data_IF_837391169044
#
_entry.id   IF_837391169044
#
_cell.length_a   1.000
_cell.length_b   1.000
_cell.length_c   1.000
_cell.angle_alpha   90.00
_cell.angle_beta   90.00
_cell.angle_gamma   90.00
#
_symmetry.space_group_name_H-M   'P 1'
#
loop_
_entity.id
_entity.type
_entity.pdbx_description
1 polymer ?
#
# COMPACT_ATOMS: atom_id res chain seq x y z
N UNK A 1 -24.90 6.54 7.27
CA UNK A 1 -24.23 6.11 6.11
C UNK A 1 -23.04 6.08 6.56
N UNK A 2 -22.47 4.85 6.64
CA UNK A 2 -20.58 4.69 6.76
C UNK A 2 -19.93 4.88 5.90
N UNK A 3 -19.51 6.01 5.43
CA UNK A 3 -17.83 5.92 4.33
C UNK A 3 -17.83 4.86 4.54
N UNK A 4 -17.49 4.06 3.45
CA UNK A 4 -16.59 3.07 3.01
C UNK A 4 -15.61 3.72 3.06
N UNK A 5 -14.28 2.80 4.12
CA UNK A 5 -12.99 3.57 4.29
C UNK A 5 -12.65 3.46 2.67
N UNK A 6 -11.50 4.87 2.53
CA UNK A 6 -11.25 4.57 1.23
C UNK A 6 -9.96 3.97 1.76
N UNK A 7 -9.74 2.71 0.71
CA UNK A 7 -8.40 1.90 0.96
C UNK A 7 -7.60 2.32 -0.52
N UNK A 8 -6.69 3.18 -0.03
CA UNK A 8 -5.68 3.85 -1.44
C UNK A 8 -4.35 3.09 -0.69
N UNK A 9 -3.92 1.92 -1.53
CA UNK A 9 -2.29 2.00 -1.47
C UNK A 9 -1.85 3.38 -1.57
N UNK A 10 -0.91 4.03 -0.96
CA UNK A 10 -0.02 5.12 -0.53
C UNK A 10 1.34 4.78 -1.77
N UNK A 11 1.17 6.52 -2.94
CA UNK A 11 2.49 6.14 -3.80
C UNK A 11 3.60 6.67 -2.86
N UNK A 12 4.47 6.11 -3.23
CA UNK A 12 5.97 6.88 -2.85
C UNK A 12 6.04 7.74 -4.50
N UNK A 13 6.72 9.02 -3.81
CA UNK A 13 7.10 9.72 -5.03
C UNK A 13 8.38 8.78 -5.82
N UNK A 14 7.57 9.06 -7.35
CA UNK A 14 8.30 8.57 -8.52
C UNK A 14 7.99 6.95 -8.81
N UNK A 15 6.95 6.34 -7.89
CA UNK A 15 6.68 5.00 -7.89
C UNK A 15 5.94 4.47 -9.33
N UNK A 16 5.53 5.55 -10.11
CA UNK A 16 4.53 5.20 -11.22
C UNK A 16 5.31 6.28 -12.43
N UNK A 17 6.69 6.28 -12.60
CA UNK A 17 7.91 6.54 -13.42
C UNK A 17 7.95 5.32 -14.57
N UNK A 18 7.20 5.36 -15.65
CA UNK A 18 7.48 4.25 -16.75
C UNK A 18 9.16 4.38 -16.90
N UNK A 19 9.85 2.73 -16.70
CA UNK A 19 11.11 2.18 -17.23
C UNK A 19 10.91 1.63 -18.37
N UNK A 20 11.84 1.14 -18.96
CA UNK A 20 12.90 1.07 -20.06
C UNK A 20 11.99 -0.55 -20.45
N UNK A 21 11.43 -0.82 -20.97
CA UNK A 21 10.81 -2.52 -21.16
C UNK A 21 11.82 -3.30 -20.98
N UNK A 22 11.43 -4.58 -19.79
CA UNK A 22 12.07 -5.72 -19.33
C UNK A 22 12.91 -5.40 -18.14
N UNK A 23 12.65 -4.18 -17.94
CA UNK A 23 13.14 -3.57 -16.68
C UNK A 23 12.56 -4.77 -15.01
N UNK A 24 13.26 -5.14 -14.63
CA UNK A 24 12.82 -5.64 -13.22
C UNK A 24 13.35 -5.33 -12.16
N UNK A 25 12.49 -4.50 -10.79
CA UNK A 25 13.16 -3.91 -9.73
C UNK A 25 12.74 -5.11 -8.72
N UNK A 26 13.55 -5.02 -7.55
CA UNK A 26 13.63 -5.77 -6.24
C UNK A 26 13.69 -5.01 -5.74
N UNK A 27 13.13 -4.03 -4.63
CA UNK A 27 12.30 -3.61 -3.73
C UNK A 27 12.61 -3.85 -2.00
N UNK A 28 13.77 -3.56 -1.26
CA UNK A 28 12.82 -3.84 0.41
C UNK A 28 13.37 -2.97 1.16
N UNK A 29 12.21 -1.90 1.63
CA UNK A 29 12.14 -1.26 2.70
C UNK A 29 11.50 -2.04 4.27
N UNK A 30 12.15 -0.65 4.99
CA UNK A 30 11.21 -1.17 6.37
C UNK A 30 10.62 0.33 7.52
N UNK A 31 9.69 0.01 7.71
CA UNK A 31 9.06 0.97 8.37
C UNK A 31 8.68 0.73 9.64
N UNK A 32 9.30 1.80 10.21
CA UNK A 32 8.82 1.92 12.06
C UNK A 32 7.20 2.83 11.99
N UNK A 33 6.82 2.72 12.74
CA UNK A 33 5.38 3.16 13.33
C UNK A 33 5.14 3.16 14.74
N UNK A 34 5.20 4.41 15.52
CA UNK A 34 4.21 4.72 16.37
C UNK A 34 3.17 5.49 16.83
N UNK A 35 1.88 4.89 17.58
CA UNK A 35 0.41 5.24 17.39
C UNK A 35 -0.02 5.29 18.50
N UNK A 36 -0.08 6.13 19.26
CA UNK A 36 -0.47 6.59 20.84
C UNK A 36 -2.11 6.77 20.80
N UNK A 37 -2.77 6.75 19.60
CA UNK A 37 -3.59 7.09 19.62
C UNK A 37 -4.94 6.18 18.91
N UNK A 38 -6.15 5.85 19.00
CA UNK A 38 -7.06 5.10 18.80
C UNK A 38 -8.60 6.17 17.76
N UNK A 39 -8.54 6.17 16.78
CA UNK A 39 -9.73 6.64 16.39
C UNK A 39 -10.93 5.90 15.74
N UNK A 40 -11.86 5.93 16.64
CA UNK A 40 -13.53 4.78 16.22
C UNK A 40 -14.40 6.07 15.77
N UNK A 41 -15.11 6.00 14.44
CA UNK A 41 -16.18 6.81 14.21
C UNK A 41 -17.33 6.55 14.88
N UNK A 42 -17.60 6.05 15.56
CA UNK A 42 -18.85 5.60 16.36
C UNK A 42 -18.41 6.03 17.89
N UNK A 43 -17.34 5.81 18.41
CA UNK A 43 -17.16 6.15 20.03
C UNK A 43 -15.86 7.43 19.78
N UNK A 44 -15.86 7.91 19.39
CA UNK A 44 -14.67 9.08 19.12
C UNK A 44 -12.88 8.42 19.34
N UNK A 45 -12.44 9.60 19.63
CA UNK A 45 -10.95 9.11 19.45
C UNK A 45 -10.46 8.83 21.09
N UNK A 46 -10.06 7.86 21.41
CA UNK A 46 -9.37 6.98 22.48
C UNK A 46 -7.77 7.22 22.81
N UNK A 47 -7.14 8.51 23.16
CA UNK A 47 -5.79 8.43 23.91
C UNK A 47 -5.17 7.94 24.48
N UNK A 48 -5.59 8.14 25.69
CA UNK A 48 -5.24 7.72 26.94
C UNK A 48 -5.07 6.14 27.31
N UNK A 49 -3.95 5.40 27.62
CA UNK A 49 -3.45 4.52 27.45
C UNK A 49 -3.38 3.49 26.29
N UNK A 50 -3.55 3.96 25.61
CA UNK A 50 -3.52 3.78 24.03
C UNK A 50 -1.72 3.80 23.59
N UNK A 51 -1.51 2.41 22.70
CA UNK A 51 0.09 2.59 22.19
C UNK A 51 -0.22 1.14 21.21
N UNK A 52 0.48 1.40 20.29
CA UNK A 52 1.02 0.25 19.37
C UNK A 52 2.24 0.41 18.99
N UNK A 53 3.08 -0.01 18.17
CA UNK A 53 4.62 0.23 17.91
C UNK A 53 4.34 -0.99 16.63
N UNK A 54 4.78 -0.59 15.36
CA UNK A 54 4.66 -1.36 14.35
C UNK A 54 6.09 -1.37 13.12
N UNK A 55 6.25 -2.48 13.12
CA UNK A 55 7.46 -2.84 12.55
C UNK A 55 7.58 -3.97 11.41
N UNK A 56 7.21 -2.99 10.07
CA UNK A 56 6.89 -3.49 8.85
C UNK A 56 8.26 -3.76 7.71
N UNK A 57 8.41 -4.83 7.85
CA UNK A 57 9.31 -5.04 6.25
C UNK A 57 8.30 -5.43 5.26
N UNK A 58 8.49 -4.47 3.90
CA UNK A 58 7.84 -5.13 2.62
C UNK A 58 9.51 -5.36 1.78
N UNK A 59 8.87 -6.41 1.27
CA UNK A 59 9.79 -7.04 -0.14
C UNK A 59 8.71 -6.45 -1.24
N UNK A 60 9.08 -5.85 -2.43
CA UNK A 60 8.15 -5.80 -3.71
C UNK A 60 9.61 -5.78 -5.20
N UNK A 61 8.42 -6.66 -5.84
CA UNK A 61 8.71 -6.96 -6.81
C UNK A 61 8.25 -6.36 -8.24
N UNK A 62 8.65 -5.71 -9.09
CA UNK A 62 8.42 -4.93 -10.27
C UNK A 62 9.08 -5.28 -11.64
N UNK A 63 7.66 -5.64 -12.33
CA UNK A 63 8.38 -6.20 -14.01
C UNK A 63 7.28 -5.20 -14.51
N UNK A 64 8.38 -3.92 -15.81
CA UNK A 64 7.63 -3.15 -16.03
C UNK A 64 8.27 -3.75 -17.83
N UNK A 65 7.09 -3.40 -18.76
CA UNK A 65 7.18 -4.36 -20.10
C UNK A 65 6.49 -3.28 -21.16
N UNK A 66 5.87 -3.92 -22.61
CA UNK A 66 5.05 -2.74 -22.93
C UNK A 66 4.04 -3.69 -23.82
N UNK A 67 2.61 -3.15 -23.97
CA UNK A 67 2.07 -3.76 -24.97
C UNK A 67 1.59 -2.73 -25.96
N UNK A 68 1.26 -3.17 -27.39
CA UNK A 68 0.82 -2.14 -28.18
C UNK A 68 1.33 -1.01 -28.07
N UNK A 69 2.87 -0.66 -27.62
CA UNK A 69 3.65 0.55 -27.66
C UNK A 69 3.02 1.50 -26.24
N UNK A 70 2.42 0.39 -25.51
CA UNK A 70 1.79 1.06 -24.13
C UNK A 70 2.85 0.55 -22.83
N UNK A 71 3.58 1.27 -22.01
CA UNK A 71 3.83 0.75 -20.71
C UNK A 71 2.87 0.05 -19.99
N UNK A 72 3.18 -0.92 -18.91
CA UNK A 72 2.81 -1.39 -18.58
C UNK A 72 3.45 -2.25 -16.95
N UNK A 73 3.15 -2.62 -16.17
CA UNK A 73 3.91 -2.86 -14.77
C UNK A 73 3.07 -4.11 -13.77
N UNK A 74 4.13 -4.95 -13.79
CA UNK A 74 3.33 -5.91 -12.81
C UNK A 74 3.78 -5.60 -11.35
N UNK A 75 3.12 -5.95 -10.20
CA UNK A 75 3.91 -5.85 -9.10
C UNK A 75 3.46 -6.62 -8.24
N UNK A 76 4.40 -6.95 -7.01
CA UNK A 76 4.18 -8.01 -5.87
C UNK A 76 4.81 -7.12 -5.16
N UNK A 77 3.82 -6.86 -4.02
CA UNK A 77 4.25 -6.35 -2.25
C UNK A 77 3.40 -7.75 -1.67
N UNK A 78 5.03 -7.77 -1.07
CA UNK A 78 4.92 -9.10 -0.01
C UNK A 78 5.05 -8.14 1.38
N UNK A 79 4.33 -7.54 2.86
CA UNK A 79 4.68 -6.94 3.96
C UNK A 79 5.09 -8.21 4.74
N UNK A 80 6.03 -7.97 6.06
CA UNK A 80 6.31 -8.69 6.80
C UNK A 80 6.63 -8.29 8.26
N UNK A 81 6.43 -8.50 9.38
CA UNK A 81 6.67 -8.15 10.55
C UNK A 81 6.26 -8.59 11.74
N UNK A 82 6.05 -7.67 12.63
CA UNK A 82 5.50 -6.98 14.32
C UNK A 82 4.92 -6.32 14.40
N UNK A 83 4.01 -6.35 15.65
CA UNK A 83 2.95 -5.56 16.16
C UNK A 83 3.30 -5.78 17.54
N UNK A 84 3.78 -4.60 18.08
CA UNK A 84 3.77 -5.12 19.31
C UNK A 84 3.50 -3.59 19.97
N UNK A 85 3.39 -3.93 21.83
CA UNK A 85 3.06 -2.90 22.95
C UNK A 85 1.47 -2.14 22.47
N UNK A 86 0.51 -3.13 21.53
CA UNK A 86 -0.80 -3.22 21.57
C UNK A 86 -1.62 -3.25 23.00
N UNK A 87 -1.89 -1.53 23.22
CA UNK A 87 -3.32 -0.88 24.00
C UNK A 87 -3.84 0.03 23.56
N UNK A 88 -5.34 -0.42 23.88
CA UNK A 88 -6.49 0.63 23.66
C UNK A 88 -6.75 1.03 24.81
N UNK A 89 -7.00 2.26 25.83
CA UNK A 89 -7.66 2.59 26.85
C UNK A 89 -7.52 1.83 28.25
N UNK A 90 -5.88 0.96 28.14
CA UNK A 90 -5.08 0.57 28.72
C UNK A 90 -5.48 -1.49 28.58
N UNK A 91 -6.28 -1.26 27.86
CA UNK A 91 -6.43 -2.87 27.96
C UNK A 91 -5.48 -3.62 26.60
N UNK A 92 -4.63 -4.04 27.01
CA UNK A 92 -3.82 -5.37 26.35
C UNK A 92 -3.86 -5.97 24.67
N UNK A 93 -3.90 -5.33 23.51
CA UNK A 93 -4.14 -6.48 22.18
C UNK A 93 -3.22 -7.85 22.13
N UNK A 94 -2.22 -7.84 23.00
CA UNK A 94 -1.41 -9.23 22.73
C UNK A 94 -0.29 -8.68 21.41
N UNK A 95 1.07 -9.18 21.46
CA UNK A 95 1.72 -8.94 20.25
C UNK A 95 0.78 -9.63 18.99
N UNK A 96 1.38 -9.53 17.73
CA UNK A 96 1.61 -10.09 16.53
C UNK A 96 3.00 -10.05 15.34
N UNK A 97 3.31 -11.00 14.74
CA UNK A 97 3.81 -11.48 13.99
C UNK A 97 3.90 -12.32 13.01
N UNK A 98 4.19 -12.30 11.50
CA UNK A 98 4.25 -12.92 10.47
C UNK A 98 3.68 -12.11 9.22
N UNK A 99 3.69 -12.90 7.90
CA UNK A 99 3.65 -12.24 7.06
C UNK A 99 2.07 -11.56 7.06
N UNK A 100 2.14 -10.44 6.31
CA UNK A 100 1.04 -10.01 5.73
C UNK A 100 0.20 -10.49 5.18
N UNK A 101 -0.88 -10.28 4.21
CA UNK A 101 -1.87 -10.48 3.19
C UNK A 101 -1.05 -9.90 1.83
N UNK A 102 -0.68 -10.89 1.11
CA UNK A 102 0.26 -10.61 -0.18
C UNK A 102 -0.64 -9.81 -1.05
N UNK A 103 0.15 -8.59 -2.37
CA UNK A 103 -0.52 -7.95 -2.90
C UNK A 103 -0.08 -8.34 -4.22
N UNK A 104 -0.96 -8.66 -5.73
CA UNK A 104 -0.60 -8.27 -6.92
C UNK A 104 -0.78 -6.93 -7.30
N UNK A 105 -0.51 -6.66 -8.22
CA UNK A 105 -0.93 -5.72 -9.44
C UNK A 105 -0.73 -5.61 -10.39
N UNK A 106 -1.93 -5.24 -11.51
CA UNK A 106 -1.41 -4.91 -12.75
C UNK A 106 -1.82 -3.16 -12.91
N UNK A 107 -0.26 -2.28 -13.18
CA UNK A 107 -1.06 -1.12 -13.68
C UNK A 107 -0.80 -0.62 -15.71
N UNK A 108 -1.32 -0.35 -15.98
CA UNK A 108 -1.03 0.31 -17.53
C UNK A 108 -1.36 1.83 -17.77
N UNK A 109 -0.39 2.15 -19.17
CA UNK A 109 -0.53 3.61 -18.83
C UNK A 109 -1.33 3.97 -20.10
N UNK A 110 -2.35 4.03 -19.99
CA UNK A 110 -2.95 4.66 -21.36
C UNK A 110 -2.54 6.27 -22.19
N UNK A 111 -2.32 6.72 -21.46
CA UNK A 111 -1.19 7.91 -21.97
C UNK A 111 0.57 8.08 -21.61
N UNK A 112 0.94 7.88 -22.36
CA UNK A 112 2.36 7.95 -22.24
C UNK A 112 2.82 9.32 -23.21
N UNK A 113 3.04 10.44 -22.93
CA UNK A 113 3.85 11.37 -23.56
C UNK A 113 4.78 11.87 -23.26
N UNK A 114 5.77 11.21 -22.75
CA UNK A 114 6.82 12.15 -21.73
C UNK A 114 7.62 13.45 -22.67
N UNK A 115 7.49 13.81 -24.31
CA UNK A 115 7.53 15.19 -24.52
C UNK A 115 6.78 15.96 -24.18
N UNK A 116 5.47 16.16 -23.68
CA UNK A 116 4.28 16.87 -22.63
C UNK A 116 4.08 16.65 -21.55
N UNK A 117 5.61 15.65 -21.04
CA UNK A 117 5.42 15.51 -19.72
C UNK A 117 4.08 15.03 -18.80
N UNK A 118 2.91 14.33 -19.39
CA UNK A 118 2.20 13.74 -19.95
C UNK A 118 1.57 12.61 -19.48
N UNK A 119 1.03 11.78 -18.78
CA UNK A 119 0.45 10.52 -18.15
C UNK A 119 -0.70 10.29 -17.82
N UNK A 120 -1.61 9.10 -18.10
CA UNK A 120 -2.63 8.76 -17.66
C UNK A 120 -2.15 7.11 -17.19
N UNK A 121 -2.57 7.06 -16.11
CA UNK A 121 -2.53 5.23 -15.65
C UNK A 121 -3.99 4.70 -14.95
N UNK A 122 -4.21 3.51 -15.30
CA UNK A 122 -4.79 3.03 -14.23
C UNK A 122 -4.00 1.63 -13.56
N UNK A 123 -4.59 1.09 -12.20
CA UNK A 123 -3.92 0.22 -11.79
C UNK A 123 -5.35 -0.84 -10.76
N UNK A 124 -4.77 -1.51 -11.32
CA UNK A 124 -5.57 -2.47 -10.43
C UNK A 124 -5.04 -3.27 -8.89
N UNK A 125 -4.57 -3.22 -8.19
CA UNK A 125 -3.97 -4.18 -6.55
C UNK A 125 -5.42 -5.59 -6.22
N UNK A 126 -4.63 -6.14 -5.88
CA UNK A 126 -5.21 -7.85 -5.70
C UNK A 126 -4.92 -7.88 -4.36
N UNK A 127 -5.19 -8.15 -3.22
CA UNK A 127 -4.75 -8.53 -1.82
C UNK A 127 -5.16 -9.88 -1.22
N UNK A 128 -4.32 -10.90 -1.28
CA UNK A 128 -4.23 -12.32 -0.59
C UNK A 128 -4.55 -12.53 0.20
N UNK A 129 -5.75 -13.65 1.05
CA UNK A 129 -5.75 -13.45 1.88
C UNK A 129 -5.75 -14.73 2.68
N UNK A 130 -3.68 -15.07 2.21
CA UNK A 130 -3.05 -16.14 2.99
C UNK A 130 -1.91 -15.52 3.80
N UNK A 131 -2.17 -14.54 4.46
CA UNK A 131 -1.22 -13.60 5.49
C UNK A 131 -1.29 -14.50 6.72
N UNK A 132 -0.43 -14.43 7.85
CA UNK A 132 -1.10 -14.47 8.81
C UNK A 132 -1.93 -14.50 9.80
N UNK A 133 -2.57 -15.09 9.85
CA UNK A 133 -3.92 -14.54 10.62
C UNK A 133 -4.16 -15.50 11.71
N UNK A 134 -5.37 -15.06 12.84
CA UNK A 134 -6.19 -15.85 13.88
C UNK A 134 -6.66 -15.27 14.66
N UNK A 135 -8.19 -16.13 14.57
CA UNK A 135 -9.49 -15.01 15.02
C UNK A 135 -9.44 -15.00 16.28
N UNK A 136 -8.77 -15.31 16.63
CA UNK A 136 -8.54 -15.33 18.49
C UNK A 136 -7.48 -14.56 18.91
N UNK A 137 -7.12 -13.70 18.22
CA UNK A 137 -6.34 -12.34 18.49
C UNK A 137 -6.59 -11.03 17.35
N UNK A 138 -6.80 -10.31 19.04
CA UNK A 138 -6.89 -9.01 18.51
C UNK A 138 -5.99 -8.08 17.36
N UNK A 139 -4.87 -8.77 17.63
CA UNK A 139 -3.47 -7.99 15.86
C UNK A 139 -3.09 -8.68 15.32
N UNK A 140 -3.63 -8.87 14.03
CA UNK A 140 -2.93 -9.72 12.77
C UNK A 140 -2.26 -8.76 11.71
N UNK A 141 -1.63 -9.59 10.93
CA UNK A 141 -0.91 -9.34 9.92
C UNK A 141 -2.26 -9.03 8.87
N UNK A 142 -2.55 -10.45 8.10
CA UNK A 142 -3.33 -11.07 7.85
C UNK A 142 -4.71 -10.33 8.09
N UNK A 143 -5.56 -10.14 7.20
CA UNK A 143 -6.36 -9.83 7.11
C UNK A 143 -7.72 -10.39 6.76
N UNK A 144 -7.44 -11.75 6.50
CA UNK A 144 -7.87 -13.24 6.31
C UNK A 144 -9.41 -12.61 5.19
N UNK A 145 -9.22 -11.83 4.31
CA UNK A 145 -9.94 -11.45 3.52
C UNK A 145 -9.74 -10.98 2.19
N UNK A 146 -10.21 -11.28 0.71
CA UNK A 146 -10.02 -10.43 -0.29
C UNK A 146 -9.98 -8.85 -0.17
N UNK A 147 -9.53 -8.06 -0.77
CA UNK A 147 -9.18 -6.49 -1.43
C UNK A 147 -8.77 -6.46 -2.33
N UNK A 148 -9.42 -5.38 -3.17
CA UNK A 148 -9.52 -4.98 -4.72
C UNK A 148 -9.24 -3.36 -4.15
N UNK A 149 -8.67 -2.98 -5.00
CA UNK A 149 -8.25 -1.17 -4.79
C UNK A 149 -8.13 -1.17 -6.47
N UNK A 150 -8.73 -0.03 -6.82
CA UNK A 150 -8.82 0.07 -7.94
C UNK A 150 -8.16 1.88 -8.14
N UNK A 151 -7.06 2.42 -9.09
CA UNK A 151 -6.69 3.82 -8.82
C UNK A 151 -6.45 4.30 -10.11
N UNK A 152 -6.48 5.72 -10.53
CA UNK A 152 -6.24 5.83 -11.54
C UNK A 152 -5.43 7.00 -11.83
N UNK A 153 -4.56 7.65 -12.08
CA UNK A 153 -3.30 8.70 -11.76
C UNK A 153 -3.25 9.80 -13.22
N UNK A 154 -3.31 10.83 -12.84
CA UNK A 154 -2.83 11.20 -14.08
C UNK A 154 -2.18 12.49 -13.71
N UNK A 155 -0.78 12.29 -14.40
CA UNK A 155 0.24 13.59 -13.71
C UNK A 155 0.57 14.39 -15.15
N UNK A 156 0.59 15.29 -14.94
CA UNK A 156 1.22 17.04 -16.17
C UNK A 156 1.92 17.75 -15.36
N UNK A 157 3.42 17.56 -16.24
CA UNK A 157 4.75 18.64 -15.81
C UNK A 157 4.02 19.73 -16.35
N UNK A 158 4.95 21.04 -15.45
CA UNK A 158 4.81 22.71 -16.13
C UNK A 158 5.96 22.95 -16.07
N UNK A 159 5.89 23.85 -16.64
CA UNK A 159 7.79 24.80 -16.67
C UNK A 159 9.06 24.34 -16.39
N UNK A 160 9.21 22.67 -17.12
CA UNK A 160 9.81 21.43 -16.78
C UNK A 160 10.33 21.50 -15.73
N UNK A 161 9.77 21.67 -14.45
CA UNK A 161 10.26 21.90 -13.03
C UNK A 161 9.16 21.51 -11.86
N UNK A 162 8.06 21.27 -12.52
CA UNK A 162 6.67 20.69 -11.86
C UNK A 162 6.08 20.07 -12.51
N UNK A 163 5.58 18.96 -11.68
CA UNK A 163 4.34 17.96 -11.82
C UNK A 163 3.30 18.33 -10.52
N UNK A 164 2.55 17.78 -11.31
CA UNK A 164 1.15 17.89 -11.01
C UNK A 164 0.44 16.40 -10.75
N UNK A 165 -0.19 15.63 -9.84
CA UNK A 165 -0.03 14.16 -9.75
C UNK A 165 -1.65 13.88 -8.77
#
# INVERSE_FOLDING_TARGET
>A
MGSAPCRAFDFQPFDWVPANPGTNVLLNYYEYGKHDEFNNSMSGTVSYGTSLDSHIGVVRYLHYDAIFDHPYIIDLIVPYGALSNGKIGGEKLRSASGVADPVASFGYWLINQPEQQRYLSGVVFITLPIGTYDKGRALNLGGNRWQTDVQVDFTQGFLDKFTID
#
